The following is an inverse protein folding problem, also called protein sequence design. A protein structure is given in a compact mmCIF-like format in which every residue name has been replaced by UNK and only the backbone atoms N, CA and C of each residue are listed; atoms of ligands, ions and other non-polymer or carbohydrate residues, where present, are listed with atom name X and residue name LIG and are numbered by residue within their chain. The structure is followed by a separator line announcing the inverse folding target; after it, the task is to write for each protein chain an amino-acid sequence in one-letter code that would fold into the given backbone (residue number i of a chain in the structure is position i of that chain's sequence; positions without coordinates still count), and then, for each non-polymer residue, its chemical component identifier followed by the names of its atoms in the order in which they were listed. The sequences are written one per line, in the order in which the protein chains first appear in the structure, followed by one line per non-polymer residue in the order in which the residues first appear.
data_IF_036208517300
#
_entry.id   IF_036208517300
#
_cell.length_a   1.000
_cell.length_b   1.000
_cell.length_c   1.000
_cell.angle_alpha   90.00
_cell.angle_beta   90.00
_cell.angle_gamma   90.00
#
_symmetry.space_group_name_H-M   'P 1'
#
loop_
_entity.id
_entity.type
_entity.pdbx_description
1 polymer ?
#
# COMPACT_ATOMS: atom_id res chain seq x y z
N UNK A 1 -56.10 41.51 -31.40
CA UNK A 1 -56.08 40.45 -30.64
C UNK A 1 -55.22 41.13 -29.09
N UNK A 2 -55.77 40.83 -28.17
CA UNK A 2 -55.57 41.28 -26.87
C UNK A 2 -54.08 41.36 -26.78
N UNK A 3 -53.49 41.93 -26.05
CA UNK A 3 -53.23 43.06 -24.80
C UNK A 3 -52.84 42.76 -23.75
N UNK A 4 -52.11 43.52 -22.76
CA UNK A 4 -51.88 43.99 -21.64
C UNK A 4 -50.17 43.64 -21.23
N UNK A 5 -48.86 44.67 -21.12
CA UNK A 5 -49.05 45.92 -20.42
C UNK A 5 -48.40 45.70 -18.67
N UNK A 6 -47.76 45.65 -18.72
CA UNK A 6 -47.10 46.49 -17.46
C UNK A 6 -47.39 46.30 -16.08
N UNK A 7 -46.35 46.74 -15.11
CA UNK A 7 -46.79 46.58 -13.37
C UNK A 7 -45.71 45.65 -12.43
N UNK A 8 -44.63 46.29 -12.05
CA UNK A 8 -44.33 47.76 -11.17
C UNK A 8 -43.07 47.93 -10.98
N UNK A 9 -42.91 49.32 -10.75
CA UNK A 9 -41.14 49.62 -10.52
C UNK A 9 -40.95 49.43 -8.88
N UNK A 10 -39.64 50.42 -8.40
CA UNK A 10 -39.32 50.63 -7.56
C UNK A 10 -38.80 49.35 -5.86
N UNK A 11 -37.51 50.12 -5.41
CA UNK A 11 -36.29 50.99 -5.35
C UNK A 11 -35.73 50.39 -4.33
N UNK A 12 -34.45 50.67 -4.48
CA UNK A 12 -33.42 51.17 -3.62
C UNK A 12 -31.81 50.79 -3.38
N UNK A 13 -30.95 51.45 -3.42
CA UNK A 13 -30.04 51.65 -2.84
C UNK A 13 -29.79 51.34 -2.04
N UNK A 14 -28.33 50.41 -1.50
CA UNK A 14 -27.45 50.58 -0.57
C UNK A 14 -26.52 49.94 -0.61
N UNK A 15 -25.29 51.06 -1.23
CA UNK A 15 -23.59 50.92 -1.22
C UNK A 15 -23.59 51.15 0.19
N UNK A 16 -22.61 50.11 0.99
CA UNK A 16 -21.34 50.15 1.93
C UNK A 16 -20.40 48.83 2.04
N UNK A 17 -19.65 48.85 1.56
CA UNK A 17 -18.24 48.50 2.34
C UNK A 17 -18.30 47.52 3.43
N UNK A 18 -17.08 47.00 3.31
CA UNK A 18 -16.22 46.11 3.66
C UNK A 18 -14.95 45.79 3.77
N UNK A 19 -14.10 46.56 3.41
CA UNK A 19 -13.03 46.54 4.88
C UNK A 19 -12.19 45.04 4.64
N UNK A 20 -10.84 44.87 3.71
CA UNK A 20 -10.14 44.45 3.63
C UNK A 20 -9.42 44.32 5.29
N UNK A 21 -9.23 43.33 6.26
CA UNK A 21 -8.52 43.31 7.29
C UNK A 21 -7.06 42.31 6.98
N UNK A 22 -5.82 43.03 6.87
CA UNK A 22 -4.95 41.91 6.93
C UNK A 22 -4.43 42.06 8.11
N UNK A 23 -4.66 40.60 8.65
CA UNK A 23 -3.90 40.12 9.94
C UNK A 23 -2.73 38.58 9.89
N UNK A 24 -1.53 39.64 9.63
CA UNK A 24 -0.35 38.98 9.73
C UNK A 24 -0.22 37.93 11.16
N UNK A 25 -0.36 36.85 11.04
CA UNK A 25 0.38 36.28 12.35
C UNK A 25 1.54 35.39 11.79
N UNK A 26 2.39 35.31 12.58
CA UNK A 26 3.59 34.81 12.56
C UNK A 26 2.82 33.10 13.72
N UNK A 27 2.99 32.24 13.25
CA UNK A 27 3.45 31.16 14.57
C UNK A 27 4.08 30.06 14.36
N UNK A 28 5.41 29.76 14.87
CA UNK A 28 6.53 28.25 14.75
C UNK A 28 5.66 27.22 15.04
N UNK A 29 5.59 25.89 14.45
CA UNK A 29 5.15 24.85 14.98
C UNK A 29 5.44 24.06 15.73
N UNK A 30 4.30 23.50 16.90
CA UNK A 30 4.66 23.31 18.32
C UNK A 30 5.24 21.81 18.00
N UNK A 31 6.11 21.51 18.17
CA UNK A 31 6.57 19.84 18.33
C UNK A 31 6.23 19.04 19.37
N UNK A 32 5.58 17.95 18.48
CA UNK A 32 4.73 16.63 19.38
C UNK A 32 5.72 15.52 19.55
N UNK A 33 6.59 15.44 20.69
CA UNK A 33 7.04 14.76 21.55
C UNK A 33 5.95 13.56 21.58
N UNK A 34 6.19 12.28 20.54
CA UNK A 34 5.35 10.99 21.10
C UNK A 34 6.15 9.76 21.93
N UNK A 35 6.25 9.90 23.06
CA UNK A 35 6.59 9.04 24.47
C UNK A 35 5.91 7.54 23.89
N UNK A 36 6.25 6.51 23.62
CA UNK A 36 5.96 5.28 23.35
C UNK A 36 6.48 4.94 24.44
N UNK A 37 5.78 4.03 25.87
CA UNK A 37 6.14 3.75 26.56
C UNK A 37 5.13 2.03 26.82
N UNK A 38 5.83 1.15 26.25
CA UNK A 38 4.93 -0.46 26.06
C UNK A 38 5.36 -1.27 27.23
N UNK A 39 4.17 -2.35 27.69
CA UNK A 39 4.57 -2.98 28.28
C UNK A 39 4.72 -3.22 29.76
N UNK A 40 3.51 -4.18 30.53
CA UNK A 40 4.20 -5.10 31.83
C UNK A 40 2.61 -5.35 31.79
N UNK A 41 2.60 -7.35 31.34
CA UNK A 41 2.06 -7.75 31.72
C UNK A 41 3.04 -9.18 31.66
N UNK A 42 3.18 -9.85 32.94
CA UNK A 42 3.63 -10.67 33.31
C UNK A 42 2.72 -11.89 32.99
N UNK A 43 2.85 -13.44 32.60
CA UNK A 43 2.35 -14.19 32.97
C UNK A 43 3.61 -15.43 33.32
N UNK A 44 3.06 -15.99 34.63
CA UNK A 44 4.06 -16.96 34.95
C UNK A 44 3.81 -18.12 34.53
N UNK A 45 5.08 -19.38 34.16
CA UNK A 45 5.23 -20.57 33.88
C UNK A 45 4.79 -21.42 35.15
N UNK A 46 4.10 -22.51 35.23
CA UNK A 46 3.95 -23.99 36.52
C UNK A 46 5.49 -24.86 36.07
N UNK A 47 6.10 -24.88 36.98
CA UNK A 47 7.27 -26.02 37.22
C UNK A 47 6.66 -27.02 37.01
N UNK A 48 6.95 -28.47 36.91
CA UNK A 48 7.67 -29.66 37.23
C UNK A 48 8.94 -30.01 36.89
N UNK A 49 9.33 -31.13 38.08
CA UNK A 49 10.26 -31.73 38.29
C UNK A 49 10.22 -32.78 38.27
N UNK A 50 11.02 -34.04 37.78
CA UNK A 50 11.14 -34.86 38.08
C UNK A 50 12.81 -35.51 37.44
N UNK A 51 13.88 -36.08 38.32
CA UNK A 51 14.48 -36.67 38.27
C UNK A 51 15.04 -37.72 37.57
N UNK A 52 16.27 -38.28 37.22
CA UNK A 52 16.82 -39.54 37.36
C UNK A 52 17.81 -39.64 36.77
N UNK A 53 19.33 -40.16 36.97
CA UNK A 53 20.37 -40.46 36.90
C UNK A 53 20.59 -41.74 35.60
N UNK A 54 21.91 -41.50 34.97
CA UNK A 54 23.25 -42.52 34.78
C UNK A 54 23.93 -42.86 33.78
N UNK A 55 25.39 -43.42 33.59
CA UNK A 55 26.26 -43.49 32.78
C UNK A 55 26.46 -44.38 31.56
N UNK A 56 27.96 -44.54 31.03
CA UNK A 56 27.93 -44.72 29.88
C UNK A 56 28.12 -46.31 29.05
N UNK A 57 28.39 -46.49 27.79
CA UNK A 57 29.46 -47.01 27.52
C UNK A 57 30.39 -46.43 26.28
N UNK A 58 31.21 -46.88 26.48
CA UNK A 58 32.96 -46.64 25.20
C UNK A 58 32.42 -47.73 23.85
N UNK A 59 32.15 -46.98 22.37
CA UNK A 59 33.09 -48.15 21.79
C UNK A 59 33.77 -46.88 20.50
N UNK A 60 34.83 -47.54 19.75
CA UNK A 60 35.76 -46.85 19.03
C UNK A 60 34.74 -46.67 17.45
N UNK A 61 35.83 -45.84 16.55
CA UNK A 61 35.01 -45.35 15.47
C UNK A 61 34.98 -45.95 14.41
N UNK A 62 33.52 -46.52 13.62
CA UNK A 62 34.34 -47.30 12.48
C UNK A 62 33.92 -45.56 11.35
N UNK A 63 35.14 -45.80 10.70
CA UNK A 63 34.85 -45.04 9.15
C UNK A 63 33.69 -45.13 8.42
N UNK A 64 32.95 -44.10 8.66
CA UNK A 64 32.08 -43.94 7.49
C UNK A 64 32.53 -42.63 6.76
N UNK A 65 32.81 -42.52 5.16
CA UNK A 65 33.01 -41.96 4.21
C UNK A 65 31.28 -40.70 4.10
N UNK A 66 31.96 -39.65 5.52
CA UNK A 66 30.70 -38.60 4.36
C UNK A 66 30.80 -38.09 3.00
N UNK A 67 29.93 -38.75 2.42
CA UNK A 67 29.74 -37.83 0.73
C UNK A 67 29.42 -37.02 1.29
N UNK A 68 29.77 -35.75 1.19
CA UNK A 68 29.31 -34.50 1.21
C UNK A 68 28.01 -33.68 0.67
N UNK A 69 27.37 -33.18 1.06
CA UNK A 69 26.08 -32.92 0.67
C UNK A 69 26.42 -32.00 -0.68
N UNK A 70 25.81 -32.24 -1.78
CA UNK A 70 25.77 -31.18 -3.01
C UNK A 70 25.64 -30.08 -2.30
N UNK A 71 26.11 -28.50 -1.99
CA UNK A 71 26.01 -27.81 -1.91
C UNK A 71 24.64 -26.92 -2.96
N UNK A 72 24.04 -26.56 -1.81
CA UNK A 72 22.91 -25.55 -2.35
C UNK A 72 22.86 -24.41 -2.52
N UNK A 73 22.74 -24.08 -3.95
CA UNK A 73 23.29 -23.11 -4.69
C UNK A 73 21.92 -21.57 -4.80
N UNK A 74 22.32 -20.82 -4.24
CA UNK A 74 21.33 -19.73 -4.60
C UNK A 74 21.65 -18.34 -5.51
N UNK A 75 20.89 -18.45 -6.30
CA UNK A 75 21.42 -17.18 -7.72
C UNK A 75 20.75 -15.93 -7.01
N UNK A 76 21.19 -14.94 -6.92
CA UNK A 76 20.66 -13.47 -6.98
C UNK A 76 20.91 -12.26 -7.87
N UNK A 77 20.59 -11.70 -8.15
CA UNK A 77 21.38 -10.33 -8.67
C UNK A 77 21.73 -9.08 -8.00
N UNK A 78 22.42 -8.78 -8.22
CA UNK A 78 23.60 -7.65 -7.81
C UNK A 78 22.26 -6.06 -7.86
N UNK A 79 22.84 -4.80 -7.16
CA UNK A 79 22.28 -3.74 -7.48
C UNK A 79 22.39 -3.12 -8.74
N UNK A 80 23.51 -3.77 -10.04
CA UNK A 80 23.54 -3.39 -11.32
C UNK A 80 23.24 -4.83 -11.91
N UNK A 81 22.36 -5.41 -11.46
CA UNK A 81 21.67 -6.86 -12.55
C UNK A 81 22.34 -7.78 -12.77
N UNK A 82 24.12 -7.73 -12.29
CA UNK A 82 24.75 -8.71 -12.56
C UNK A 82 24.44 -9.93 -11.61
N UNK A 83 24.77 -11.52 -12.47
CA UNK A 83 24.22 -12.47 -11.41
C UNK A 83 25.73 -12.59 -10.44
N UNK A 84 25.01 -12.87 -9.43
CA UNK A 84 25.94 -13.36 -7.74
C UNK A 84 24.68 -14.56 -7.47
N UNK A 85 26.19 -15.59 -7.49
CA UNK A 85 26.02 -16.72 -6.54
C UNK A 85 26.61 -16.54 -4.38
N UNK A 86 25.38 -17.45 -4.05
CA UNK A 86 25.80 -18.22 -2.99
C UNK A 86 25.69 -19.53 -2.71
N UNK A 87 26.41 -19.54 -1.74
CA UNK A 87 27.29 -21.31 -1.50
C UNK A 87 27.62 -21.62 -0.29
N UNK A 88 26.76 -21.67 0.54
CA UNK A 88 27.44 -21.74 2.25
C UNK A 88 27.74 -20.81 2.79
N UNK A 89 26.30 -19.62 2.84
CA UNK A 89 27.30 -18.49 3.50
C UNK A 89 28.43 -17.32 2.80
N UNK A 90 28.96 -17.80 1.08
CA UNK A 90 30.08 -16.85 0.38
C UNK A 90 29.55 -16.82 -0.83
N UNK A 91 29.30 -15.44 -0.27
CA UNK A 91 28.78 -14.63 -1.85
C UNK A 91 29.81 -14.67 -3.07
N UNK A 92 29.53 -14.75 -4.43
CA UNK A 92 30.68 -14.73 -5.45
C UNK A 92 30.19 -14.17 -6.71
N UNK A 93 30.52 -13.34 -7.27
CA UNK A 93 30.42 -12.43 -8.67
C UNK A 93 31.36 -13.18 -9.52
N UNK A 94 30.69 -13.48 -10.72
CA UNK A 94 30.76 -13.77 -12.43
C UNK A 94 32.63 -13.08 -12.65
N UNK A 95 33.37 -14.18 -12.90
CA UNK A 95 34.61 -13.58 -12.91
C UNK A 95 34.74 -13.48 -14.77
N UNK A 96 34.55 -14.71 -14.87
CA UNK A 96 34.71 -14.85 -16.74
C UNK A 96 34.34 -16.71 -17.24
N UNK A 97 34.30 -16.99 -18.35
CA UNK A 97 34.48 -18.25 -18.85
C UNK A 97 35.53 -19.04 -18.95
N UNK A 98 35.05 -20.52 -19.02
CA UNK A 98 36.29 -21.22 -19.94
C UNK A 98 36.51 -20.91 -21.20
N UNK A 99 36.95 -21.28 -22.17
CA UNK A 99 38.02 -20.80 -23.61
C UNK A 99 36.66 -21.87 -23.99
N UNK A 100 36.36 -22.73 -23.75
CA UNK A 100 35.33 -23.12 -24.09
C UNK A 100 33.98 -23.28 -23.91
N UNK A 101 33.72 -22.17 -23.45
CA UNK A 101 32.28 -21.76 -22.48
C UNK A 101 31.48 -22.67 -21.63
N UNK A 102 32.06 -23.59 -21.47
CA UNK A 102 31.36 -24.72 -20.63
C UNK A 102 31.38 -24.43 -19.14
N UNK A 103 32.28 -24.10 -18.70
CA UNK A 103 32.44 -23.45 -17.33
C UNK A 103 32.46 -22.13 -16.89
N UNK A 104 31.60 -21.57 -15.87
CA UNK A 104 31.96 -20.66 -15.58
C UNK A 104 32.80 -20.37 -14.10
N UNK A 105 33.65 -19.33 -14.37
CA UNK A 105 34.42 -18.51 -13.01
C UNK A 105 33.72 -17.64 -12.64
N UNK A 106 33.49 -18.04 -10.81
CA UNK A 106 33.12 -17.08 -9.82
C UNK A 106 34.24 -16.91 -9.22
N UNK A 107 34.54 -15.27 -8.70
CA UNK A 107 35.55 -14.89 -7.44
C UNK A 107 34.32 -14.66 -6.12
N UNK A 108 35.31 -14.45 -5.35
CA UNK A 108 34.15 -14.52 -3.97
C UNK A 108 34.54 -12.89 -4.59
N UNK A 109 33.64 -12.03 -3.73
CA UNK A 109 32.87 -11.04 -3.58
C UNK A 109 33.92 -10.07 -2.43
N UNK A 110 34.42 -10.53 -1.45
CA UNK A 110 35.63 -10.08 -0.58
C UNK A 110 36.68 -9.54 -1.47
N UNK A 111 36.94 -8.62 -1.67
CA UNK A 111 38.56 -7.86 -2.22
C UNK A 111 40.05 -8.90 -1.95
N UNK A 112 39.75 -9.05 -0.88
CA UNK A 112 40.87 -9.66 0.11
C UNK A 112 40.96 -11.22 0.28
N UNK A 113 39.70 -11.52 -0.43
CA UNK A 113 39.99 -13.11 -0.76
C UNK A 113 39.90 -13.57 -2.13
N UNK A 114 41.11 -14.78 -2.05
CA UNK A 114 41.57 -15.05 -3.48
C UNK A 114 40.73 -16.63 -4.20
N UNK A 115 39.50 -17.16 -3.12
CA UNK A 115 38.69 -17.79 -3.70
C UNK A 115 38.12 -18.11 -5.08
N UNK A 116 38.35 -18.73 -5.71
CA UNK A 116 37.38 -19.05 -6.96
C UNK A 116 36.56 -20.25 -6.82
N UNK A 117 34.97 -20.23 -7.43
CA UNK A 117 34.19 -20.96 -7.90
C UNK A 117 33.92 -21.51 -9.33
N UNK A 118 33.62 -23.20 -9.21
CA UNK A 118 33.84 -23.12 -10.75
C UNK A 118 32.51 -23.91 -10.76
N UNK A 119 31.60 -23.25 -11.67
CA UNK A 119 30.48 -23.82 -12.27
C UNK A 119 29.87 -24.72 -13.49
N UNK A 120 28.88 -25.02 -13.84
CA UNK A 120 28.63 -25.49 -15.24
C UNK A 120 27.79 -24.39 -15.75
N UNK A 121 27.68 -24.46 -17.10
CA UNK A 121 26.42 -23.49 -17.72
C UNK A 121 24.95 -23.87 -16.82
N UNK A 122 25.15 -25.09 -16.11
CA UNK A 122 23.33 -24.94 -15.07
C UNK A 122 23.76 -24.22 -13.74
N UNK A 123 24.21 -23.49 -13.18
CA UNK A 123 25.17 -23.28 -12.32
C UNK A 123 25.57 -24.07 -11.47
N UNK A 124 25.69 -25.97 -11.67
CA UNK A 124 25.58 -26.54 -10.66
C UNK A 124 27.49 -26.98 -10.06
N UNK A 125 27.61 -26.62 -9.04
CA UNK A 125 28.80 -26.75 -8.26
C UNK A 125 30.39 -28.06 -8.98
N UNK A 126 30.93 -27.42 -9.92
CA UNK A 126 32.19 -28.50 -9.68
C UNK A 126 33.43 -28.46 -8.66
N UNK A 127 34.10 -27.37 -8.62
CA UNK A 127 34.82 -27.15 -7.62
C UNK A 127 35.24 -26.09 -7.24
N UNK A 128 36.15 -25.79 -6.08
CA UNK A 128 36.91 -24.61 -5.45
C UNK A 128 38.36 -24.19 -5.99
N UNK A 129 38.86 -23.32 -6.80
CA UNK A 129 39.84 -22.74 -6.83
C UNK A 129 40.67 -21.45 -6.69
N UNK A 130 41.95 -21.35 -7.18
CA UNK A 130 42.25 -20.03 -6.34
C UNK A 130 43.50 -19.76 -5.88
N UNK A 131 44.22 -18.77 -5.20
CA UNK A 131 45.29 -18.35 -4.63
C UNK A 131 45.19 -19.25 -3.18
N UNK A 132 43.89 -19.20 -2.49
CA UNK A 132 43.52 -20.45 -1.82
C UNK A 132 42.38 -21.08 -2.04
N UNK A 133 42.34 -22.42 -1.14
CA UNK A 133 40.75 -22.96 -1.44
C UNK A 133 39.72 -22.37 -0.35
N UNK A 134 40.34 -22.21 0.94
CA UNK A 134 39.09 -22.00 1.91
C UNK A 134 39.29 -20.59 2.19
N UNK A 135 38.19 -19.69 2.80
CA UNK A 135 37.89 -18.04 2.88
C UNK A 135 38.54 -18.10 4.03
N UNK A 136 39.22 -16.39 3.85
CA UNK A 136 39.73 -16.05 4.94
C UNK A 136 39.00 -14.98 5.92
N UNK A 137 37.76 -15.17 5.85
CA UNK A 137 36.62 -14.49 6.50
C UNK A 137 35.77 -15.30 6.99
N UNK A 138 34.51 -15.15 7.44
CA UNK A 138 33.46 -16.11 7.59
C UNK A 138 32.58 -15.80 7.07
N UNK A 139 31.43 -16.61 6.89
CA UNK A 139 30.28 -16.92 6.30
C UNK A 139 29.09 -15.37 6.80
N UNK A 140 28.72 -15.05 5.52
CA UNK A 140 27.81 -14.25 6.37
C UNK A 140 26.31 -14.65 5.51
N UNK A 141 25.39 -15.43 6.39
CA UNK A 141 24.30 -15.81 5.40
C UNK A 141 23.19 -14.39 5.97
N UNK A 142 23.41 -13.90 6.75
CA UNK A 142 22.33 -12.47 6.87
C UNK A 142 22.67 -11.98 5.74
N UNK A 143 23.14 -11.70 4.50
CA UNK A 143 23.83 -10.94 3.83
C UNK A 143 23.02 -11.49 2.56
N UNK A 144 22.32 -13.06 2.74
CA UNK A 144 21.80 -14.11 1.98
C UNK A 144 20.14 -13.26 2.03
N UNK A 145 19.76 -13.46 3.20
CA UNK A 145 18.43 -12.98 3.95
C UNK A 145 18.26 -11.39 2.99
N UNK A 146 18.89 -10.39 3.19
CA UNK A 146 18.63 -9.20 3.14
C UNK A 146 18.44 -9.23 1.47
N UNK A 147 19.19 -9.55 0.25
CA UNK A 147 19.35 -9.54 -0.63
C UNK A 147 18.06 -10.40 -1.60
N UNK A 148 17.65 -11.24 -0.78
CA UNK A 148 16.48 -11.96 -1.28
C UNK A 148 15.26 -11.00 -0.58
N UNK A 149 15.24 -10.30 0.29
CA UNK A 149 14.02 -9.77 0.96
C UNK A 149 14.38 -8.22 0.08
N UNK A 150 15.19 -8.06 -0.44
CA UNK A 150 15.26 -6.50 -1.40
C UNK A 150 14.89 -7.28 -2.80
N UNK A 151 14.64 -7.83 -3.15
CA UNK A 151 14.41 -8.74 -4.41
C UNK A 151 12.96 -8.91 -4.81
N UNK A 152 12.71 -9.31 -3.63
CA UNK A 152 10.80 -9.65 -3.38
C UNK A 152 10.28 -8.18 -3.31
N UNK A 153 10.39 -6.65 -2.70
CA UNK A 153 10.02 -6.06 -2.73
C UNK A 153 10.72 -5.22 -4.04
N UNK A 154 11.98 -5.47 -4.82
CA UNK A 154 12.02 -4.67 -6.43
C UNK A 154 11.05 -5.18 -7.16
N UNK A 155 10.52 -6.44 -7.33
CA UNK A 155 9.41 -7.03 -7.82
C UNK A 155 8.38 -6.57 -7.78
N UNK A 156 7.58 -6.29 -6.65
CA UNK A 156 6.74 -5.63 -5.96
C UNK A 156 6.46 -3.86 -6.35
N UNK A 157 7.40 -3.50 -6.45
CA UNK A 157 7.74 -2.02 -6.40
C UNK A 157 7.47 -1.70 -8.17
N UNK A 158 7.92 -2.83 -9.39
CA UNK A 158 7.45 -2.88 -10.62
C UNK A 158 6.38 -3.55 -10.89
N UNK A 159 5.59 -4.02 -10.04
CA UNK A 159 4.31 -4.40 -10.70
C UNK A 159 3.43 -3.92 -9.87
N UNK A 160 3.22 -3.48 -8.60
CA UNK A 160 2.30 -2.85 -8.19
C UNK A 160 2.37 -1.11 -7.28
N UNK A 161 1.29 -0.38 -7.64
CA UNK A 161 0.84 0.82 -7.08
C UNK A 161 1.12 1.19 -6.22
N UNK A 162 1.13 0.57 -4.91
CA UNK A 162 0.84 1.05 -3.42
C UNK A 162 1.76 1.54 -3.14
N UNK A 163 1.93 2.17 -1.69
CA UNK A 163 3.25 3.10 -1.58
C UNK A 163 4.68 2.30 -1.30
N UNK A 164 5.68 2.94 -1.71
CA UNK A 164 7.08 2.46 -1.61
C UNK A 164 6.85 2.31 -0.30
N UNK A 165 6.61 2.61 0.62
CA UNK A 165 6.91 2.56 2.42
C UNK A 165 6.23 1.28 2.67
N UNK A 166 4.73 1.25 2.21
CA UNK A 166 3.59 0.41 2.49
C UNK A 166 4.44 -1.20 2.02
N UNK A 167 4.82 -1.29 0.74
CA UNK A 167 5.59 -2.33 0.21
C UNK A 167 6.98 -3.00 1.71
N UNK A 168 7.90 -1.84 1.36
CA UNK A 168 8.85 -2.13 2.37
C UNK A 168 8.68 -2.35 3.64
N UNK A 169 7.95 -1.87 4.65
CA UNK A 169 7.20 -2.21 6.04
C UNK A 169 6.47 -3.39 6.00
N UNK A 170 5.22 -3.81 4.66
CA UNK A 170 5.29 -4.87 4.74
C UNK A 170 6.14 -6.31 4.33
N UNK A 171 7.03 -6.36 3.30
CA UNK A 171 7.99 -7.23 3.27
C UNK A 171 8.85 -7.37 4.28
N UNK A 172 9.14 -6.55 4.83
CA UNK A 172 10.19 -6.40 6.18
C UNK A 172 9.55 -7.19 7.43
N UNK A 173 7.85 -6.95 7.69
CA UNK A 173 7.39 -7.62 8.53
C UNK A 173 6.97 -9.13 8.15
N UNK A 174 6.79 -9.22 7.15
CA UNK A 174 6.46 -10.81 6.63
C UNK A 174 8.03 -11.75 6.45
N UNK A 175 8.53 -11.42 5.99
CA UNK A 175 10.16 -11.25 5.94
C UNK A 175 10.43 -12.09 7.86
N UNK A 176 10.76 -13.47 7.81
CA UNK A 176 11.06 -14.63 8.88
C UNK A 176 12.62 -14.01 8.83
N UNK A 177 13.04 -12.88 8.84
CA UNK A 177 14.49 -12.60 9.01
C UNK A 177 15.09 -13.07 10.30
N UNK A 178 16.51 -13.49 10.57
CA UNK A 178 17.24 -13.45 11.61
C UNK A 178 17.35 -12.52 12.42
N UNK A 179 17.69 -12.50 13.44
CA UNK A 179 18.22 -11.58 13.99
C UNK A 179 19.25 -10.59 14.09
N UNK A 180 20.39 -11.44 13.41
CA UNK A 180 21.33 -10.60 12.49
C UNK A 180 20.99 -10.00 11.21
N UNK A 181 20.25 -10.59 10.43
CA UNK A 181 19.53 -9.94 9.27
C UNK A 181 19.07 -8.97 9.36
N UNK A 182 17.87 -8.74 10.20
CA UNK A 182 17.34 -7.69 10.77
C UNK A 182 18.08 -6.32 11.70
N UNK A 183 19.34 -6.65 12.32
CA UNK A 183 20.10 -5.74 12.73
C UNK A 183 21.05 -5.33 11.53
N UNK A 184 21.04 -5.45 10.59
CA UNK A 184 22.19 -5.60 9.31
C UNK A 184 21.21 -5.02 8.08
N UNK A 185 19.97 -4.64 8.41
CA UNK A 185 19.01 -4.18 7.17
C UNK A 185 19.77 -2.96 7.24
N UNK A 186 19.57 -2.46 5.81
CA UNK A 186 19.63 -0.75 5.75
C UNK A 186 18.68 -0.18 6.06
N UNK A 187 18.30 1.44 6.30
CA UNK A 187 17.72 1.82 6.73
C UNK A 187 16.39 1.93 5.75
N UNK A 188 14.74 1.71 6.10
CA UNK A 188 13.97 1.60 5.16
C UNK A 188 13.68 3.20 4.34
N UNK A 189 14.15 4.20 4.11
CA UNK A 189 14.55 5.58 3.60
C UNK A 189 15.44 5.00 2.15
N UNK A 190 16.69 4.35 2.68
CA UNK A 190 17.74 4.17 1.81
C UNK A 190 16.89 3.16 0.55
N UNK A 191 16.11 1.93 1.32
CA UNK A 191 15.50 0.81 0.53
C UNK A 191 14.69 1.49 -0.38
N UNK A 192 13.43 2.30 0.07
CA UNK A 192 13.14 3.56 -0.47
C UNK A 192 13.09 4.09 -1.66
N UNK A 193 14.48 4.81 -2.05
CA UNK A 193 15.15 5.28 -2.86
C UNK A 193 15.43 4.74 -4.00
N UNK A 194 16.00 3.25 -3.73
CA UNK A 194 16.12 2.40 -4.67
C UNK A 194 15.03 1.46 -5.35
N UNK A 195 13.86 1.50 -4.45
CA UNK A 195 12.62 1.29 -5.42
C UNK A 195 12.02 2.29 -6.29
N UNK A 196 12.58 3.50 -5.79
CA UNK A 196 11.70 4.43 -6.37
C UNK A 196 12.47 4.51 -7.92
N UNK A 197 13.65 4.35 -8.03
CA UNK A 197 14.43 4.00 -9.55
C UNK A 197 13.76 3.31 -9.94
N UNK A 198 13.10 1.99 -9.15
CA UNK A 198 13.22 0.95 -10.27
C UNK A 198 11.82 1.00 -10.76
N UNK A 199 11.03 1.77 -9.75
CA UNK A 199 9.46 2.15 -10.41
C UNK A 199 9.40 3.06 -11.55
N UNK A 200 10.02 4.06 -11.47
CA UNK A 200 10.71 5.22 -12.50
C UNK A 200 10.97 4.87 -13.26
N UNK A 201 11.53 3.70 -13.92
CA UNK A 201 11.90 2.84 -15.20
C UNK A 201 10.78 2.69 -15.93
N UNK A 202 9.75 2.24 -14.98
CA UNK A 202 8.29 2.00 -15.81
C UNK A 202 7.04 3.39 -16.05
N UNK A 203 8.21 4.57 -15.55
CA UNK A 203 7.10 5.49 -16.24
C UNK A 203 7.21 6.69 -16.86
N UNK A 204 6.59 6.87 -17.34
CA UNK A 204 6.85 7.88 -18.80
C UNK A 204 7.81 9.39 -17.57
N UNK A 205 9.02 9.75 -18.87
CA UNK A 205 9.78 10.65 -17.97
C UNK A 205 8.69 12.41 -17.80
N UNK A 206 9.16 12.40 -16.75
CA UNK A 206 8.57 14.23 -16.75
C UNK A 206 8.52 14.97 -17.34
N UNK A 207 7.03 15.51 -17.73
CA UNK A 207 7.54 16.69 -18.95
C UNK A 207 8.13 17.74 -18.51
N UNK A 208 8.77 18.44 -19.64
CA UNK A 208 9.69 19.66 -19.77
C UNK A 208 8.85 20.88 -19.54
N UNK A 209 7.36 20.81 -19.64
CA UNK A 209 6.66 21.81 -20.20
C UNK A 209 4.83 21.03 -19.18
N UNK A 210 4.18 22.26 -18.96
CA UNK A 210 2.87 21.97 -19.07
C UNK A 210 2.00 21.77 -20.46
N UNK A 211 2.90 21.79 -21.38
CA UNK A 211 2.27 21.21 -22.84
C UNK A 211 2.67 20.10 -22.69
N UNK A 212 1.69 18.74 -22.68
CA UNK A 212 1.84 17.70 -22.61
C UNK A 212 0.79 17.31 -22.95
N UNK A 213 0.78 15.92 -23.71
CA UNK A 213 -0.31 14.91 -24.17
C UNK A 213 -0.92 14.03 -22.50
N UNK A 214 -1.63 13.55 -22.00
CA UNK A 214 -1.68 13.18 -21.03
C UNK A 214 -1.99 11.50 -21.25
N UNK A 215 -1.45 10.49 -21.59
CA UNK A 215 -2.31 8.89 -21.83
C UNK A 215 -3.54 8.65 -21.67
N UNK A 216 -4.24 8.06 -22.41
CA UNK A 216 -5.53 7.30 -22.35
C UNK A 216 -5.90 6.62 -20.90
N UNK A 217 -4.67 5.54 -20.12
CA UNK A 217 -4.80 5.44 -19.26
C UNK A 217 -4.75 5.95 -18.36
N UNK A 218 -4.20 6.95 -18.14
CA UNK A 218 -4.43 8.09 -17.09
C UNK A 218 -5.76 9.41 -17.07
N UNK A 219 -6.46 9.10 -18.32
CA UNK A 219 -7.72 9.63 -18.37
C UNK A 219 -9.03 9.10 -18.02
N UNK A 220 -8.88 7.68 -17.22
CA UNK A 220 -10.13 6.87 -17.03
C UNK A 220 -9.45 6.15 -15.48
N UNK A 221 -10.71 5.33 -15.26
CA UNK A 221 -10.18 4.45 -13.95
C UNK A 221 -10.50 3.22 -14.07
N UNK A 222 -9.73 2.13 -12.93
CA UNK A 222 -9.31 1.39 -12.94
C UNK A 222 -10.55 0.40 -12.74
N UNK A 223 -11.11 0.75 -12.31
CA UNK A 223 -12.16 -0.20 -11.97
C UNK A 223 -13.37 -0.06 -12.80
N UNK A 224 -13.85 1.23 -13.26
CA UNK A 224 -15.34 1.02 -13.81
C UNK A 224 -15.24 1.99 -15.51
N UNK A 225 -13.98 2.24 -15.98
CA UNK A 225 -13.41 2.86 -17.15
C UNK A 225 -14.27 4.17 -17.00
N UNK A 226 -14.57 4.61 -15.94
CA UNK A 226 -15.25 6.24 -15.96
C UNK A 226 -14.31 7.23 -15.93
N UNK A 227 -14.46 8.17 -16.59
CA UNK A 227 -13.51 9.27 -17.06
C UNK A 227 -13.17 9.90 -15.36
N UNK A 228 -12.55 9.83 -15.24
CA UNK A 228 -11.53 10.41 -14.29
C UNK A 228 -10.91 11.68 -14.45
N UNK A 229 -9.96 11.90 -15.28
CA UNK A 229 -10.04 13.67 -16.20
C UNK A 229 -11.07 14.18 -16.60
N UNK A 230 -11.83 15.44 -15.83
CA UNK A 230 -12.95 15.89 -16.08
C UNK A 230 -12.55 17.27 -17.15
N UNK A 231 -11.31 17.74 -16.54
CA UNK A 231 -11.21 19.18 -17.31
C UNK A 231 -9.57 19.16 -17.31
N UNK A 232 -9.21 19.56 -18.81
CA UNK A 232 -8.14 20.08 -19.65
C UNK A 232 -8.52 20.81 -20.09
N UNK A 233 -7.55 22.16 -19.25
CA UNK A 233 -8.13 23.43 -19.90
C UNK A 233 -7.61 23.72 -21.44
N UNK A 234 -6.49 22.89 -22.20
CA UNK A 234 -5.98 22.88 -22.87
C UNK A 234 -6.32 21.86 -24.20
N UNK A 235 -7.39 21.37 -23.95
CA UNK A 235 -8.44 20.55 -24.84
C UNK A 235 -9.61 21.55 -25.72
N UNK A 236 -9.45 21.25 -27.11
CA UNK A 236 -10.09 22.41 -27.72
C UNK A 236 -11.88 22.27 -27.90
N UNK A 237 -12.35 20.93 -27.12
CA UNK A 237 -13.37 20.87 -27.22
C UNK A 237 -14.17 21.47 -25.70
N UNK A 238 -12.82 21.82 -24.54
CA UNK A 238 -13.48 22.41 -23.26
C UNK A 238 -13.41 23.69 -23.77
N UNK A 239 -13.44 24.49 -24.61
CA UNK A 239 -13.06 26.29 -24.81
C UNK A 239 -14.52 26.56 -23.86
N UNK A 240 -14.54 27.47 -23.31
CA UNK A 240 -15.65 28.09 -22.14
C UNK A 240 -15.76 29.31 -23.58
N UNK A 241 -17.10 29.59 -23.96
CA UNK A 241 -17.51 30.71 -24.72
C UNK A 241 -17.30 31.74 -24.28
N UNK A 242 -16.39 32.00 -23.64
CA UNK A 242 -16.04 33.07 -22.71
C UNK A 242 -15.60 34.20 -23.62
N UNK A 243 -16.64 35.63 -24.28
CA UNK A 243 -16.36 36.69 -24.60
C UNK A 243 -14.92 37.33 -24.32
N UNK A 244 -14.46 37.09 -23.18
CA UNK A 244 -13.76 37.93 -22.35
C UNK A 244 -11.95 37.07 -22.43
N UNK A 245 -11.29 38.04 -23.38
CA UNK A 245 -9.63 37.90 -24.07
C UNK A 245 -8.45 37.78 -22.99
N UNK A 246 -9.33 37.21 -21.54
CA UNK A 246 -8.37 36.82 -20.84
C UNK A 246 -8.31 34.98 -20.75
N UNK A 247 -7.24 34.76 -21.86
CA UNK A 247 -6.66 33.32 -21.83
C UNK A 247 -6.24 33.27 -20.64
N UNK A 248 -6.62 31.98 -19.71
CA UNK A 248 -5.46 31.74 -18.37
C UNK A 248 -4.27 31.34 -18.76
N UNK A 249 -3.06 32.36 -18.18
CA UNK A 249 -1.77 31.91 -18.83
C UNK A 249 -1.19 30.46 -17.71
N UNK A 250 -1.85 29.49 -18.05
CA UNK A 250 -1.67 28.47 -17.49
C UNK A 250 -2.59 27.03 -17.72
N UNK A 251 -2.04 25.86 -17.42
CA UNK A 251 -2.79 24.76 -17.76
C UNK A 251 -3.70 24.32 -16.05
N UNK A 252 -4.98 24.40 -16.51
CA UNK A 252 -6.03 23.33 -15.05
C UNK A 252 -6.17 21.80 -15.62
N UNK A 253 -5.96 21.41 -14.52
CA UNK A 253 -6.42 19.79 -14.55
C UNK A 253 -6.94 19.59 -13.81
N UNK A 254 -8.68 18.94 -13.90
CA UNK A 254 -9.35 18.90 -12.43
C UNK A 254 -9.72 16.94 -13.39
N UNK A 255 -9.11 16.58 -11.90
CA UNK A 255 -10.09 15.23 -11.84
C UNK A 255 -10.74 14.79 -10.49
N UNK A 256 -11.95 14.01 -11.22
CA UNK A 256 -12.59 13.58 -10.29
C UNK A 256 -13.56 12.19 -10.95
N UNK A 257 -13.91 11.35 -10.22
CA UNK A 257 -14.90 10.20 -10.43
C UNK A 257 -16.54 10.86 -10.59
N UNK A 258 -16.88 10.10 -11.21
CA UNK A 258 -18.54 10.69 -10.77
C UNK A 258 -18.97 10.41 -9.85
N UNK A 259 -18.57 9.43 -8.66
CA UNK A 259 -18.73 8.83 -7.34
C UNK A 259 -18.02 9.60 -6.43
N UNK A 260 -17.02 10.23 -6.56
CA UNK A 260 -16.61 11.30 -5.66
C UNK A 260 -17.20 12.80 -6.17
N UNK A 261 -17.45 13.20 -7.20
CA UNK A 261 -18.70 14.27 -7.47
C UNK A 261 -20.43 14.09 -7.07
N UNK A 262 -20.78 13.03 -6.61
CA UNK A 262 -21.85 12.60 -6.41
C UNK A 262 -21.92 12.50 -4.60
N UNK A 263 -20.83 12.30 -3.87
CA UNK A 263 -20.25 12.30 -2.48
C UNK A 263 -19.42 13.75 -2.26
N UNK A 264 -19.06 14.53 -2.81
CA UNK A 264 -19.11 16.23 -2.87
C UNK A 264 -20.78 17.10 -2.59
N UNK A 265 -21.24 16.58 -3.66
CA UNK A 265 -23.08 17.04 -4.07
C UNK A 265 -23.41 16.94 -3.03
N UNK A 266 -23.67 15.51 -2.42
CA UNK A 266 -24.68 15.27 -1.12
C UNK A 266 -24.11 15.53 0.03
N UNK A 267 -23.05 15.93 0.56
CA UNK A 267 -22.59 16.49 1.81
C UNK A 267 -22.71 17.88 2.31
N UNK A 268 -23.04 18.00 3.04
CA UNK A 268 -23.55 19.30 3.74
C UNK A 268 -22.25 19.71 4.35
N UNK A 269 -20.77 19.32 3.86
CA UNK A 269 -19.63 20.17 4.53
C UNK A 269 -18.63 19.80 3.36
N UNK A 270 -17.68 20.27 2.98
CA UNK A 270 -16.63 19.95 2.02
C UNK A 270 -15.12 21.27 3.04
N UNK A 271 -14.12 20.33 2.52
CA UNK A 271 -13.09 20.76 2.90
C UNK A 271 -12.35 20.91 1.32
N UNK A 272 -11.59 22.18 1.71
CA UNK A 272 -10.62 22.41 0.78
C UNK A 272 -9.52 22.77 1.37
N UNK A 273 -8.81 22.53 0.25
CA UNK A 273 -6.96 23.17 0.54
C UNK A 273 -6.13 23.25 -0.47
N UNK A 274 -5.01 24.27 -0.42
CA UNK A 274 -4.13 24.14 -1.35
C UNK A 274 -2.23 24.21 -1.30
N UNK A 275 -1.75 23.36 -1.87
CA UNK A 275 -0.63 23.26 -1.27
C UNK A 275 -0.06 23.96 -2.68
N UNK A 276 1.10 25.01 -2.53
CA UNK A 276 2.02 25.51 -3.63
C UNK A 276 3.41 24.45 -3.48
N UNK A 277 4.08 24.39 -1.91
CA UNK A 277 4.98 23.71 -2.02
C UNK A 277 5.53 22.48 -2.68
N UNK A 278 4.60 21.57 -2.51
CA UNK A 278 4.41 20.18 -2.95
C UNK A 278 4.00 20.21 -4.24
N UNK A 279 3.45 20.88 -5.11
CA UNK A 279 2.94 21.06 -6.35
C UNK A 279 4.17 20.44 -7.67
N UNK A 280 3.56 19.48 -8.13
CA UNK A 280 4.39 19.01 -9.52
C UNK A 280 5.15 20.02 -10.31
N UNK A 281 6.08 19.82 -11.17
CA UNK A 281 6.90 20.90 -11.61
C UNK A 281 5.84 21.45 -12.84
N UNK A 282 5.77 22.52 -13.29
CA UNK A 282 5.42 23.48 -14.49
C UNK A 282 3.32 23.63 -13.62
N UNK A 283 2.96 23.51 -12.78
CA UNK A 283 1.70 23.67 -12.11
C UNK A 283 2.20 24.57 -10.73
N UNK A 284 1.39 25.65 -10.65
CA UNK A 284 1.64 26.65 -9.28
C UNK A 284 1.08 26.02 -7.70
N UNK A 285 0.38 24.97 -8.00
CA UNK A 285 -0.46 24.54 -6.84
C UNK A 285 -1.40 23.56 -7.21
N UNK A 286 -1.39 22.92 -6.48
CA UNK A 286 -2.45 21.52 -6.44
C UNK A 286 -3.41 21.52 -4.87
N UNK A 287 -4.83 21.38 -5.69
CA UNK A 287 -5.75 22.03 -4.79
C UNK A 287 -6.74 20.77 -4.60
N UNK A 288 -7.26 20.43 -3.31
CA UNK A 288 -7.17 18.78 -3.24
C UNK A 288 -9.21 19.42 -2.04
N UNK A 289 -10.52 19.30 -2.76
CA UNK A 289 -11.87 19.31 -2.15
C UNK A 289 -11.73 17.77 -1.98
N UNK A 290 -12.12 17.72 -0.72
CA UNK A 290 -12.20 16.48 -0.22
C UNK A 290 -14.09 16.88 0.74
N UNK A 291 -14.46 15.49 0.92
CA UNK A 291 -15.63 15.74 2.07
C UNK A 291 -15.17 14.33 2.63
N UNK A 292 -15.73 14.74 4.17
CA UNK A 292 -16.26 13.54 4.82
C UNK A 292 -17.20 12.54 5.06
N UNK A 293 -17.30 11.30 4.35
CA UNK A 293 -17.96 10.60 4.05
C UNK A 293 -18.19 9.56 5.63
N UNK A 294 -19.60 9.91 5.99
CA UNK A 294 -19.84 9.24 7.35
C UNK A 294 -20.30 7.68 7.48
N UNK A 295 -19.22 6.85 6.66
CA UNK A 295 -20.43 5.71 6.17
C UNK A 295 -18.79 4.58 6.78
N UNK A 296 -18.33 4.42 7.62
CA UNK A 296 -18.28 2.70 7.95
C UNK A 296 -19.42 2.57 9.22
N UNK A 297 -19.72 1.58 8.31
CA UNK A 297 -21.09 0.75 8.80
C UNK A 297 -21.27 0.82 10.52
N UNK A 298 -19.81 0.87 10.97
CA UNK A 298 -19.54 0.75 12.63
C UNK A 298 -19.54 2.25 13.02
N UNK A 299 -19.43 3.03 12.33
CA UNK A 299 -19.06 4.31 13.13
C UNK A 299 -21.21 4.66 12.90
N UNK A 300 -21.91 4.06 11.81
CA UNK A 300 -23.93 4.17 12.44
C UNK A 300 -23.81 3.47 13.68
N UNK A 301 -23.44 2.17 13.49
CA UNK A 301 -23.81 1.50 14.96
C UNK A 301 -23.51 2.08 16.54
N UNK A 302 -21.98 2.61 16.28
CA UNK A 302 -21.57 3.70 16.88
C UNK A 302 -22.56 5.00 17.83
N UNK A 303 -23.23 5.67 16.58
CA UNK A 303 -24.08 7.00 16.80
C UNK A 303 -25.58 6.21 17.20
N UNK A 304 -26.20 5.07 16.81
CA UNK A 304 -27.10 4.50 17.06
C UNK A 304 -27.30 3.86 18.36
N UNK A 305 -26.38 4.41 19.08
CA UNK A 305 -26.10 4.01 20.76
C UNK A 305 -25.41 2.05 21.14
N UNK A 306 -25.77 1.60 19.65
CA UNK A 306 -25.15 0.15 19.87
C UNK A 306 -24.43 -0.48 20.11
N UNK A 307 -23.08 0.77 20.58
CA UNK A 307 -21.38 0.29 20.97
C UNK A 307 -21.70 -0.56 21.95
N UNK A 308 -22.50 -0.39 23.08
CA UNK A 308 -22.44 -1.65 24.30
C UNK A 308 -23.00 -2.90 24.11
N UNK A 309 -24.30 -3.12 23.26
CA UNK A 309 -25.28 -3.94 22.84
C UNK A 309 -24.21 -4.52 21.82
N UNK A 310 -23.35 -4.21 21.14
CA UNK A 310 -22.26 -5.38 19.99
C UNK A 310 -21.25 -5.53 20.82
N UNK A 311 -20.69 -5.00 22.10
CA UNK A 311 -19.77 -5.47 22.81
C UNK A 311 -20.22 -7.02 23.54
N UNK A 312 -21.55 -6.53 24.56
CA UNK A 312 -22.07 -7.47 25.52
C UNK A 312 -23.10 -8.38 25.24
N UNK A 313 -23.27 -8.14 23.91
CA UNK A 313 -24.74 -8.93 23.11
C UNK A 313 -23.78 -9.85 22.13
N UNK A 314 -23.95 -11.13 21.92
CA UNK A 314 -23.47 -12.24 21.08
C UNK A 314 -24.46 -11.89 19.69
N UNK A 315 -25.96 -11.78 20.12
CA UNK A 315 -26.73 -12.43 19.17
C UNK A 315 -26.34 -10.94 17.69
N UNK A 316 -27.03 -9.43 18.80
CA UNK A 316 -26.78 -8.61 18.05
C UNK A 316 -25.46 -8.19 17.74
N UNK A 317 -24.19 -8.59 17.75
CA UNK A 317 -23.12 -8.82 17.95
C UNK A 317 -23.07 -9.24 16.05
N UNK A 318 -23.61 -10.52 15.91
CA UNK A 318 -23.59 -11.73 15.02
C UNK A 318 -24.21 -10.95 13.83
N UNK A 319 -25.87 -10.29 14.27
CA UNK A 319 -26.48 -9.69 13.14
C UNK A 319 -25.88 -8.48 12.45
N UNK A 320 -25.12 -7.56 13.25
CA UNK A 320 -24.52 -6.50 12.81
C UNK A 320 -22.81 -6.91 12.01
N UNK A 321 -21.67 -8.36 12.38
CA UNK A 321 -21.44 -8.82 11.33
C UNK A 321 -21.85 -9.42 9.88
N UNK A 322 -23.04 -9.85 10.25
CA UNK A 322 -23.49 -10.41 8.84
C UNK A 322 -23.88 -9.71 7.58
N UNK A 323 -24.55 -8.76 8.65
CA UNK A 323 -24.96 -7.68 7.61
C UNK A 323 -23.62 -6.71 6.95
N UNK A 324 -22.30 -6.50 7.83
CA UNK A 324 -21.00 -6.22 7.02
C UNK A 324 -20.95 -7.45 5.72
N UNK A 325 -20.89 -8.80 6.78
CA UNK A 325 -20.72 -9.65 5.51
C UNK A 325 -21.30 -9.52 4.07
N UNK A 326 -22.70 -8.93 3.94
CA UNK A 326 -23.19 -9.23 2.60
C UNK A 326 -22.29 -8.48 1.59
N UNK A 327 -21.50 -8.00 2.07
CA UNK A 327 -20.31 -7.29 0.80
C UNK A 327 -20.04 -8.81 0.32
N UNK A 328 -19.48 -9.53 0.66
CA UNK A 328 -18.40 -10.82 0.41
C UNK A 328 -19.92 -12.04 -0.19
N UNK A 329 -20.52 -11.71 -0.07
CA UNK A 329 -21.87 -13.10 -0.96
C UNK A 329 -22.03 -12.15 -2.23
N UNK A 330 -22.82 -13.14 -3.12
CA UNK A 330 -22.89 -12.88 -5.08
C UNK A 330 -24.26 -11.84 -4.43
N UNK A 331 -23.73 -10.92 -5.06
CA UNK A 331 -24.85 -9.79 -5.63
C UNK A 331 -26.63 -10.32 -5.49
N UNK A 332 -26.38 -11.66 -6.17
CA UNK A 332 -28.03 -12.36 -6.17
C UNK A 332 -28.56 -12.70 -5.07
N UNK A 333 -27.66 -13.39 -4.42
CA UNK A 333 -27.94 -13.59 -2.63
C UNK A 333 -28.29 -12.50 -1.49
N UNK A 334 -27.53 -10.96 -1.62
CA UNK A 334 -27.78 -10.50 -1.18
C UNK A 334 -28.86 -9.73 -0.50
N UNK A 335 -30.16 -9.58 -1.01
CA UNK A 335 -31.43 -9.49 -1.11
C UNK A 335 -32.05 -10.41 0.13
N UNK A 336 -31.66 -11.30 -0.52
CA UNK A 336 -32.44 -13.10 -0.03
C UNK A 336 -31.73 -12.83 1.63
N UNK A 337 -30.48 -12.64 2.09
CA UNK A 337 -30.06 -12.75 2.92
C UNK A 337 -30.17 -11.87 3.99
N UNK A 338 -30.52 -10.33 3.54
CA UNK A 338 -30.51 -9.53 4.11
C UNK A 338 -32.17 -9.33 5.32
N UNK A 339 -32.62 -10.13 4.27
CA UNK A 339 -34.08 -10.49 4.38
C UNK A 339 -34.70 -11.59 5.64
N UNK A 340 -33.31 -12.32 5.87
CA UNK A 340 -32.74 -13.18 6.86
C UNK A 340 -32.33 -13.06 8.24
N UNK A 341 -31.84 -11.50 8.00
CA UNK A 341 -31.06 -11.13 9.21
C UNK A 341 -31.67 -10.90 10.19
N UNK A 342 -31.50 -11.51 11.57
CA UNK A 342 -31.85 -10.82 12.57
C UNK A 342 -33.60 -11.81 13.10
N UNK A 343 -33.56 -12.81 12.08
CA UNK A 343 -34.92 -13.62 12.81
C UNK A 343 -34.22 -14.28 14.15
N UNK A 344 -33.06 -14.53 14.31
CA UNK A 344 -33.09 -15.67 15.36
C UNK A 344 -32.77 -14.09 16.90
N UNK A 345 -33.11 -12.85 16.62
CA UNK A 345 -32.88 -12.19 17.88
C UNK A 345 -34.58 -12.28 17.82
N UNK A 346 -34.36 -12.02 19.52
CA UNK A 346 -35.64 -11.62 20.38
C UNK A 346 -36.17 -10.61 20.36
N UNK A 347 -38.15 -10.09 20.39
CA UNK A 347 -38.46 -9.09 20.47
C UNK A 347 -37.62 -7.29 20.55
N UNK A 348 -36.81 -7.44 21.96
CA UNK A 348 -36.37 -6.30 22.48
C UNK A 348 -35.28 -6.27 21.98
N UNK A 349 -34.39 -7.38 21.34
CA UNK A 349 -33.01 -6.99 20.08
C UNK A 349 -33.39 -6.97 19.15
N UNK A 350 -34.71 -7.30 18.85
CA UNK A 350 -35.28 -6.12 17.20
C UNK A 350 -35.71 -5.16 17.14
N UNK A 351 -36.12 -4.60 17.73
CA UNK A 351 -36.48 -3.66 18.17
C UNK A 351 -35.45 -2.35 18.38
N UNK A 352 -34.07 -3.00 19.41
CA UNK A 352 -32.66 -2.00 19.42
C UNK A 352 -32.07 -2.18 18.22
N UNK A 353 -31.93 -2.82 17.69
CA UNK A 353 -31.33 -3.17 15.93
C UNK A 353 -32.00 -2.93 14.95
N UNK A 354 -33.40 -2.55 14.59
CA UNK A 354 -34.16 -1.80 14.27
C UNK A 354 -33.69 -1.09 12.69
N UNK A 355 -33.72 0.11 13.93
CA UNK A 355 -32.84 1.89 13.13
C UNK A 355 -32.17 1.23 12.44
N UNK A 356 -30.85 0.79 12.61
CA UNK A 356 -29.56 0.35 11.93
C UNK A 356 -30.02 -0.57 10.47
N UNK A 357 -30.70 -1.21 10.39
CA UNK A 357 -31.04 -2.14 9.44
C UNK A 357 -31.85 -1.54 8.53
N UNK A 358 -33.17 -0.36 8.80
CA UNK A 358 -33.70 0.31 8.32
C UNK A 358 -32.55 1.41 7.56
N UNK A 359 -31.83 2.03 8.34
CA UNK A 359 -30.77 2.40 7.83
C UNK A 359 -30.04 1.49 6.49
N UNK A 360 -29.73 0.62 6.58
CA UNK A 360 -28.62 -0.45 5.90
C UNK A 360 -29.76 -0.44 4.56
N UNK A 361 -31.18 -0.64 4.91
CA UNK A 361 -32.05 -1.32 3.91
C UNK A 361 -32.15 0.26 2.70
N UNK A 362 -32.28 1.41 3.64
CA UNK A 362 -32.05 2.46 2.78
C UNK A 362 -31.58 3.16 1.84
N UNK A 363 -29.94 3.05 2.38
CA UNK A 363 -28.67 3.15 1.92
C UNK A 363 -28.07 2.38 1.04
N UNK A 364 -27.93 1.01 1.32
CA UNK A 364 -27.03 0.30 1.03
C UNK A 364 -27.48 -0.59 -0.04
N UNK A 365 -28.62 -1.27 0.61
CA UNK A 365 -29.38 -2.45 -0.25
C UNK A 365 -29.80 -1.58 -1.98
N UNK A 366 -29.71 -0.44 -1.77
CA UNK A 366 -30.27 0.46 -3.36
C UNK A 366 -29.02 0.91 -4.48
N UNK A 367 -27.25 0.21 -3.70
CA UNK A 367 -26.67 0.19 -4.59
C UNK A 367 -25.54 -0.79 -4.35
N UNK A 368 -25.90 -2.06 -4.16
CA UNK A 368 -25.40 -3.48 -4.38
C UNK A 368 -23.83 -3.58 -4.87
N UNK A 369 -24.18 -2.58 -6.77
CA UNK A 369 -22.98 -2.68 -7.34
C UNK A 369 -21.48 -1.84 -6.44
N UNK A 370 -22.48 -1.27 -5.64
CA UNK A 370 -20.90 0.16 -5.17
C UNK A 370 -20.56 -0.39 -4.24
N UNK A 371 -20.71 -1.11 -3.51
CA UNK A 371 -20.15 -1.95 -2.26
C UNK A 371 -19.99 -3.34 -2.08
N UNK A 372 -21.10 -3.83 -2.58
CA UNK A 372 -20.37 -5.25 -2.81
C UNK A 372 -18.84 -5.92 -3.50
N UNK A 373 -18.15 -6.87 -2.88
CA UNK A 373 -16.59 -7.25 -2.95
C UNK A 373 -16.51 -8.73 -3.61
N UNK A 374 -17.68 -9.15 -3.92
CA UNK A 374 -17.77 -10.79 -4.30
C UNK A 374 -16.92 -11.03 -5.23
N UNK A 375 -15.85 -11.82 -5.59
CA UNK A 375 -14.49 -12.44 -5.98
C UNK A 375 -13.51 -10.83 -7.08
N UNK A 376 -13.87 -10.07 -6.09
CA UNK A 376 -12.81 -8.79 -5.85
C UNK A 376 -11.84 -9.08 -5.29
N UNK A 377 -10.15 -9.28 -6.12
CA UNK A 377 -9.00 -10.05 -5.60
C UNK A 377 -8.62 -8.97 -4.68
N UNK A 378 -8.70 -7.20 -4.56
CA UNK A 378 -8.12 -6.65 -3.81
C UNK A 378 -9.75 -6.33 -3.01
N UNK A 379 -9.71 -6.65 -2.13
CA UNK A 379 -10.83 -6.49 -0.80
C UNK A 379 -10.40 -4.83 -0.05
N UNK A 380 -10.90 -3.78 -0.40
CA UNK A 380 -10.88 -2.85 0.65
C UNK A 380 -12.01 -2.88 1.93
N UNK A 381 -11.45 -2.46 3.12
CA UNK A 381 -12.34 -3.00 4.22
C UNK A 381 -13.28 -1.51 3.93
N UNK A 382 -14.31 -2.08 3.99
CA UNK A 382 -15.41 -1.17 4.44
C UNK A 382 -15.61 -0.38 5.57
#
# INVERSE_FOLDING_TARGET
MASLDSIISDETSLSSSSSFLTTSTSSSPPSFLISTSSSLFSSSSPSSSTTSSSSPPTSKPVSSSFLSPKPSIVKTTSNKRKTMLYIKGYQYQLKDYNENKTIKFWRCAKRDCGVLLHTNLNDEFIRYSGKNINHKHLPNPAALEICDLKEKMRQRAETELVPLQEIAEQEVRNGLLTGDAQANLPNIFEIGRGLSHVRQKNLPSIPNSSSFVIPDKYTRDYLDHDHLLLHDSTDPHFQFDSSDDIQPSGRILIWSSNIQLHLLFNSGRLHMDGTFSTSPPHFAQVFIIQTIHHESFYRHVQSQGLSSSYLNNIMVRNVIKQAMALALVPPSHVQVLFNELGQELNDDEREEISGLLQYFKNHWMRQVSIWNVYEIPDRTNN
#
